data_IF_474779150392
#
_entry.id   IF_474779150392
#
_cell.length_a   1.000
_cell.length_b   1.000
_cell.length_c   1.000
_cell.angle_alpha   90.00
_cell.angle_beta   90.00
_cell.angle_gamma   90.00
#
_symmetry.space_group_name_H-M   'P 1'
#
loop_
_entity.id
_entity.type
_entity.pdbx_description
1 polymer ?
#
# COMPACT_ATOMS: atom_id res chain seq x y z
N UNK A 1 -0.24 -2.64 -11.44
CA UNK A 1 -1.48 -2.59 -10.95
C UNK A 1 -2.05 -0.37 -11.57
N UNK A 2 -1.46 0.23 -11.24
CA UNK A 2 -1.54 1.41 -11.30
C UNK A 2 -0.63 1.91 -12.29
N UNK A 3 -1.23 2.85 -12.98
CA UNK A 3 0.10 3.74 -14.33
C UNK A 3 0.78 4.78 -13.40
N UNK A 4 1.22 6.07 -13.78
CA UNK A 4 2.02 7.47 -12.80
C UNK A 4 0.86 7.66 -12.14
N UNK A 5 1.50 7.82 -11.11
CA UNK A 5 0.54 8.56 -10.03
C UNK A 5 0.09 10.13 -10.05
N UNK A 6 -0.67 10.55 -10.03
CA UNK A 6 -1.52 12.14 -9.96
C UNK A 6 -0.66 12.99 -9.13
N UNK A 7 -0.19 12.51 -8.22
CA UNK A 7 0.49 13.47 -7.10
C UNK A 7 1.24 12.73 -6.57
N UNK A 8 1.80 13.50 -5.59
CA UNK A 8 2.91 12.95 -4.19
C UNK A 8 2.29 12.77 -3.00
N UNK A 9 1.42 12.99 -2.92
CA UNK A 9 0.27 13.27 -1.89
C UNK A 9 0.19 11.50 -1.29
N UNK A 10 0.14 10.83 -0.42
CA UNK A 10 0.06 9.42 0.11
C UNK A 10 -0.52 9.32 1.35
N UNK A 11 -1.57 8.63 1.56
CA UNK A 11 -1.46 8.38 3.25
C UNK A 11 -1.11 6.92 3.12
N UNK A 12 -0.79 6.94 4.54
CA UNK A 12 -0.11 5.50 5.45
C UNK A 12 -0.92 4.74 6.39
N UNK A 13 -1.44 3.90 6.27
CA UNK A 13 -1.93 3.04 7.72
C UNK A 13 -0.63 1.79 7.92
N UNK A 14 -1.04 1.46 9.09
CA UNK A 14 0.01 0.12 9.83
C UNK A 14 -0.23 -0.01 11.48
N UNK A 15 -0.01 -1.06 12.18
CA UNK A 15 -0.84 -1.57 13.10
C UNK A 15 0.51 -0.73 14.30
N UNK A 16 1.59 -0.51 13.57
CA UNK A 16 2.75 -0.20 14.61
C UNK A 16 3.26 1.02 14.65
N UNK A 17 3.33 1.98 15.43
CA UNK A 17 3.88 3.36 15.90
C UNK A 17 5.33 3.58 15.03
N UNK A 18 6.29 2.08 14.94
CA UNK A 18 7.58 2.43 14.30
C UNK A 18 7.37 2.23 12.48
N UNK A 19 6.57 1.31 12.55
CA UNK A 19 6.23 1.48 10.98
C UNK A 19 5.55 2.77 10.63
N UNK A 20 4.75 3.34 10.82
CA UNK A 20 3.85 4.38 11.22
C UNK A 20 5.42 5.89 11.02
N UNK A 21 6.01 5.86 11.83
CA UNK A 21 7.27 6.92 11.88
C UNK A 21 8.57 6.23 10.85
N UNK A 22 8.50 5.00 10.71
CA UNK A 22 9.45 4.54 9.58
C UNK A 22 9.22 5.13 8.00
N UNK A 23 7.81 4.89 7.66
CA UNK A 23 6.85 5.39 6.39
C UNK A 23 7.17 6.91 6.13
N UNK A 24 7.47 7.76 7.31
CA UNK A 24 7.02 8.90 7.51
C UNK A 24 8.79 9.55 6.76
N UNK A 25 9.33 9.34 7.54
CA UNK A 25 10.76 9.43 7.44
C UNK A 25 11.11 9.23 5.83
N UNK A 26 11.07 7.70 5.58
CA UNK A 26 11.35 7.62 4.76
C UNK A 26 10.72 8.41 3.31
N UNK A 27 9.46 8.71 3.58
CA UNK A 27 8.69 8.90 2.47
C UNK A 27 8.82 10.81 2.31
N UNK A 28 8.95 11.13 3.41
CA UNK A 28 9.17 12.96 3.46
C UNK A 28 11.05 12.95 2.63
N UNK A 29 11.47 12.02 3.46
CA UNK A 29 13.15 12.16 2.08
C UNK A 29 13.27 12.02 1.08
N UNK A 30 12.19 11.09 0.46
CA UNK A 30 11.91 10.87 -1.24
C UNK A 30 10.96 11.47 -1.81
N UNK A 31 10.60 12.99 -1.35
CA UNK A 31 9.69 14.15 -1.74
C UNK A 31 8.01 13.33 -1.57
N UNK A 32 7.84 12.53 -0.76
CA UNK A 32 6.55 12.09 -0.39
C UNK A 32 5.49 13.36 0.44
N UNK A 33 4.61 13.57 0.51
CA UNK A 33 3.57 14.34 1.31
C UNK A 33 2.33 13.44 1.71
N UNK A 34 2.21 13.56 3.17
CA UNK A 34 1.63 13.17 3.94
C UNK A 34 0.41 14.22 4.44
N UNK A 35 -0.69 14.59 3.85
CA UNK A 35 -1.37 15.55 4.10
C UNK A 35 -2.55 15.22 5.51
N UNK A 36 -2.14 16.42 6.24
CA UNK A 36 -3.54 16.34 7.37
C UNK A 36 -4.57 15.72 7.09
N UNK A 37 -5.21 14.94 7.65
CA UNK A 37 -6.63 14.38 7.40
C UNK A 37 -7.76 16.20 7.36
N UNK A 38 -8.57 15.31 6.34
CA UNK A 38 -9.34 16.24 6.52
C UNK A 38 -10.70 15.78 7.92
N UNK A 39 -11.54 17.10 7.50
CA UNK A 39 -12.83 16.54 8.82
C UNK A 39 -14.09 14.98 8.45
N UNK A 40 -14.03 14.78 6.83
CA UNK A 40 -14.92 13.85 6.28
C UNK A 40 -13.93 12.84 6.93
N UNK A 41 -12.94 12.74 6.64
CA UNK A 41 -11.61 11.43 7.07
C UNK A 41 -11.59 11.08 8.87
N UNK A 42 -11.23 12.44 9.02
CA UNK A 42 -11.78 12.40 10.96
C UNK A 42 -13.12 11.65 11.51
N UNK A 43 -13.62 12.19 10.88
CA UNK A 43 -15.25 11.77 11.41
C UNK A 43 -15.25 10.33 10.73
N UNK A 44 -15.03 9.44 9.74
CA UNK A 44 -15.13 8.62 9.44
C UNK A 44 -13.95 7.24 10.04
N UNK A 45 -12.82 7.38 10.42
CA UNK A 45 -11.98 6.98 11.39
C UNK A 45 -12.36 7.14 12.54
N UNK A 46 -12.79 8.14 12.94
CA UNK A 46 -13.43 7.91 14.77
C UNK A 46 -14.21 7.12 14.71
N UNK A 47 -15.24 7.11 14.26
CA UNK A 47 -16.44 5.76 13.63
C UNK A 47 -15.76 3.97 13.87
N UNK A 48 -14.80 3.69 13.17
CA UNK A 48 -14.38 2.66 12.84
C UNK A 48 -13.47 2.31 13.80
N UNK A 49 -12.50 3.39 14.45
CA UNK A 49 -11.16 3.19 15.60
C UNK A 49 -11.65 3.72 16.76
N UNK A 50 -12.78 4.16 16.89
CA UNK A 50 -13.22 4.99 18.08
C UNK A 50 -12.33 5.84 19.09
N UNK A 51 -12.51 6.08 20.11
CA UNK A 51 -11.68 7.08 21.01
C UNK A 51 -9.84 7.09 21.28
N UNK A 52 -9.82 5.66 20.94
CA UNK A 52 -8.61 5.59 21.94
C UNK A 52 -6.88 5.55 20.95
N UNK A 53 -7.61 5.87 19.18
CA UNK A 53 -6.58 6.26 18.06
C UNK A 53 -6.60 7.10 18.28
N UNK A 54 -5.37 8.24 18.40
CA UNK A 54 -4.74 9.65 17.51
C UNK A 54 -4.86 9.54 15.99
N UNK A 55 -5.62 9.76 15.78
CA UNK A 55 -5.73 10.00 13.89
C UNK A 55 -5.06 10.96 13.03
N UNK A 56 -4.03 10.44 12.78
CA UNK A 56 -2.90 11.27 11.90
C UNK A 56 -2.93 10.67 10.51
N UNK A 57 -1.95 11.12 9.64
CA UNK A 57 -1.21 10.70 8.26
C UNK A 57 0.05 11.03 8.22
N UNK A 58 0.93 9.62 8.50
CA UNK A 58 0.47 8.21 8.46
C UNK A 58 -0.02 7.69 9.83
N UNK A 59 -0.78 6.88 9.51
CA UNK A 59 -2.16 6.51 10.86
C UNK A 59 -1.59 5.07 11.17
N UNK A 60 -1.19 5.23 12.96
CA UNK A 60 -0.89 3.59 13.66
C UNK A 60 -2.55 3.61 13.98
N UNK A 61 -3.42 2.31 13.41
CA UNK A 61 -4.09 2.31 13.83
C UNK A 61 -4.43 1.01 15.00
N UNK A 62 -2.69 0.85 15.79
CA UNK A 62 -3.19 -0.30 17.07
C UNK A 62 -3.19 -1.21 16.33
N UNK A 63 -3.54 -2.84 17.22
CA UNK A 63 -4.30 -3.79 16.92
C UNK A 63 -5.38 -3.64 17.30
N UNK A 64 -6.28 -2.57 17.60
CA UNK A 64 -7.83 -2.50 18.61
C UNK A 64 -8.53 -3.50 17.47
N UNK A 65 -8.26 -3.10 16.00
CA UNK A 65 -9.40 -3.98 15.09
C UNK A 65 -8.85 -4.74 14.18
N UNK A 66 -7.74 -5.29 14.77
CA UNK A 66 -7.02 -6.72 14.08
C UNK A 66 -8.09 -7.43 14.62
N UNK A 67 -7.76 -8.44 13.11
CA UNK A 67 -9.43 -9.63 12.93
C UNK A 67 -10.64 -9.19 12.15
N UNK A 68 -10.99 -8.12 12.70
CA UNK A 68 -12.11 -7.02 12.15
C UNK A 68 -12.17 -6.90 11.40
N UNK A 69 -12.14 -7.70 9.77
CA UNK A 69 -11.97 -7.20 8.45
C UNK A 69 -12.82 -6.07 8.18
N UNK A 70 -14.06 -6.02 8.22
CA UNK A 70 -15.06 -5.01 8.02
C UNK A 70 -14.69 -3.31 8.67
N UNK A 71 -14.19 -3.49 9.87
CA UNK A 71 -13.69 -1.95 10.74
C UNK A 71 -12.60 -1.65 10.26
N UNK A 72 -11.65 -2.67 9.70
CA UNK A 72 -9.95 -2.38 9.02
C UNK A 72 -10.23 -2.16 7.25
N UNK A 73 -11.12 -2.68 6.60
CA UNK A 73 -11.64 -1.65 5.48
C UNK A 73 -12.41 -0.37 5.30
N UNK A 74 -13.42 -0.32 6.80
CA UNK A 74 -13.69 0.86 6.94
C UNK A 74 -12.50 2.29 7.10
N UNK A 75 -12.19 1.67 8.16
CA UNK A 75 -10.98 2.56 8.79
C UNK A 75 -9.96 3.13 7.43
N UNK A 76 -9.20 2.15 6.60
CA UNK A 76 -8.38 2.06 5.54
C UNK A 76 -9.31 2.98 3.87
N UNK A 77 -10.37 2.75 3.94
CA UNK A 77 -11.44 3.78 3.03
C UNK A 77 -11.28 4.48 3.28
N UNK A 78 -11.49 5.10 4.95
CA UNK A 78 -11.57 6.21 5.11
C UNK A 78 -10.33 7.11 5.46
N UNK A 79 -9.07 6.33 5.00
CA UNK A 79 -7.88 7.10 4.65
C UNK A 79 -7.76 7.64 3.33
N UNK A 80 -8.36 7.71 2.38
CA UNK A 80 -8.54 8.02 1.10
C UNK A 80 -9.18 8.77 0.91
N UNK A 81 -9.05 9.59 -0.28
CA UNK A 81 -9.77 10.71 -0.42
C UNK A 81 -9.50 11.33 -2.00
N UNK A 82 -9.75 12.49 -2.38
CA UNK A 82 -9.32 12.75 -3.92
C UNK A 82 -8.07 13.41 -4.09
N UNK A 83 -7.90 14.16 -2.96
CA UNK A 83 -6.15 14.45 -2.86
C UNK A 83 -5.12 13.42 -2.84
N UNK A 84 -5.39 11.92 -2.26
CA UNK A 84 -4.60 11.26 -2.02
C UNK A 84 -4.50 10.12 -2.99
N UNK A 85 -2.73 10.19 -4.05
CA UNK A 85 -3.03 9.68 -5.17
C UNK A 85 -2.72 8.23 -4.94
N UNK A 86 -2.33 7.36 -3.19
CA UNK A 86 -2.14 6.04 -3.10
C UNK A 86 -2.41 6.06 -1.23
N UNK A 87 -2.63 5.06 -1.60
CA UNK A 87 -3.04 4.66 0.01
C UNK A 87 -1.97 3.05 0.45
N UNK A 88 -1.44 3.66 1.36
CA UNK A 88 -0.04 2.40 1.37
C UNK A 88 -0.83 1.77 3.03
N UNK A 89 -0.91 0.56 3.36
CA UNK A 89 -0.82 -0.69 3.92
C UNK A 89 0.07 -1.13 4.05
N UNK A 90 0.76 -1.15 5.50
CA UNK A 90 2.17 -1.41 5.77
C UNK A 90 1.58 -2.52 6.58
N UNK A 91 2.04 -3.85 6.23
CA UNK A 91 1.62 -5.54 7.02
C UNK A 91 2.88 -6.51 6.68
N UNK A 92 3.22 -6.97 7.43
CA UNK A 92 4.01 -8.16 7.43
C UNK A 92 3.51 -9.77 7.93
N UNK A 93 3.53 -10.14 6.62
CA UNK A 93 2.62 -11.47 6.81
C UNK A 93 4.09 -12.10 7.64
N UNK A 94 4.02 -12.93 8.24
CA UNK A 94 4.85 -14.33 8.80
C UNK A 94 5.04 -15.10 7.82
N UNK A 95 6.28 -15.71 7.58
CA UNK A 95 6.46 -16.70 6.67
C UNK A 95 5.66 -18.17 6.77
N UNK A 96 5.25 -18.66 6.07
CA UNK A 96 3.97 -19.80 6.34
C UNK A 96 5.18 -21.25 6.88
N UNK A 97 5.96 -21.31 6.27
CA UNK A 97 7.24 -22.47 7.12
C UNK A 97 7.48 -22.34 8.50
N UNK A 98 7.33 -21.29 9.07
CA UNK A 98 7.51 -20.51 10.39
C UNK A 98 6.06 -20.39 11.22
N UNK A 99 4.98 -20.10 10.72
CA UNK A 99 3.47 -19.97 11.38
C UNK A 99 2.82 -20.05 10.37
N UNK A 100 1.30 -19.92 11.25
CA UNK A 100 0.09 -20.22 10.42
C UNK A 100 -0.41 -18.53 10.43
N UNK A 101 -0.15 -18.45 9.17
CA UNK A 101 -1.03 -17.11 8.21
C UNK A 101 -2.24 -16.32 8.50
N UNK A 102 -3.18 -17.33 8.46
CA UNK A 102 -4.62 -17.20 8.83
C UNK A 102 -4.98 -16.03 9.00
N UNK A 103 -4.65 -15.68 10.53
CA UNK A 103 -4.75 -13.97 11.14
C UNK A 103 -4.48 -12.84 10.40
N UNK A 104 -3.71 -12.91 9.24
CA UNK A 104 -3.06 -11.99 8.17
C UNK A 104 -4.57 -11.95 6.95
N UNK A 105 -5.13 -12.96 6.95
CA UNK A 105 -6.30 -13.36 5.51
C UNK A 105 -7.35 -11.62 5.80
N UNK A 106 -7.47 -11.12 6.72
CA UNK A 106 -8.11 -10.08 7.19
C UNK A 106 -7.43 -8.67 6.49
N UNK A 107 -6.40 -8.75 6.43
CA UNK A 107 -5.28 -7.46 5.83
C UNK A 107 -5.45 -7.53 4.23
N UNK A 108 -5.38 -8.89 3.95
CA UNK A 108 -5.90 -8.73 2.22
C UNK A 108 -7.19 -8.81 2.03
N UNK A 109 -8.15 -8.98 3.10
CA UNK A 109 -9.31 -8.51 2.53
C UNK A 109 -10.05 -7.16 2.81
N UNK A 110 -9.09 -6.73 3.72
CA UNK A 110 -9.69 -5.58 4.04
C UNK A 110 -8.88 -4.47 3.01
N UNK A 111 -7.97 -4.75 2.94
CA UNK A 111 -7.48 -3.67 1.61
C UNK A 111 -8.27 -4.14 0.43
N UNK A 112 -8.59 -5.32 -0.28
CA UNK A 112 -9.10 -5.62 -1.53
C UNK A 112 -11.06 -4.59 -1.23
N UNK A 113 -11.15 -4.88 -0.24
CA UNK A 113 -12.51 -3.99 0.08
C UNK A 113 -12.35 -3.01 0.19
N UNK A 114 -11.20 -2.05 0.66
CA UNK A 114 -11.01 -1.04 0.51
C UNK A 114 -11.04 -0.28 -0.81
N UNK A 115 -10.17 -1.12 -1.10
CA UNK A 115 -10.19 -0.28 -2.34
C UNK A 115 -11.17 -0.46 -3.72
N UNK A 116 -12.00 -1.86 -3.42
CA UNK A 116 -13.34 -1.74 -4.23
C UNK A 116 -14.33 -0.83 -3.92
N UNK A 117 -14.49 -0.38 -2.49
CA UNK A 117 -15.70 0.88 -2.02
C UNK A 117 -15.23 2.57 -2.07
N UNK A 118 -13.77 2.38 -2.28
CA UNK A 118 -13.57 3.97 -2.97
C UNK A 118 -12.57 4.13 -4.19
N UNK A 119 -12.78 2.91 -4.99
CA UNK A 119 -12.15 2.99 -6.71
C UNK A 119 -10.89 4.05 -6.50
N UNK A 120 -10.33 4.08 -5.74
CA UNK A 120 -9.10 4.33 -5.12
C UNK A 120 -7.73 3.90 -5.20
N UNK A 121 -6.55 4.16 -5.52
CA UNK A 121 -5.46 3.32 -5.58
C UNK A 121 -4.88 2.84 -4.30
N UNK A 122 -4.67 1.18 -4.16
CA UNK A 122 -4.35 0.69 -2.66
C UNK A 122 -2.83 -0.06 -3.03
N UNK A 123 -1.41 -0.32 -1.50
CA UNK A 123 -0.54 -0.91 -2.08
C UNK A 123 -0.69 -1.43 -0.35
N UNK A 124 -0.34 -2.77 -0.80
CA UNK A 124 -0.09 -3.45 0.71
C UNK A 124 1.59 -3.86 0.84
N UNK A 125 2.38 -3.29 1.56
CA UNK A 125 4.03 -3.28 1.57
C UNK A 125 4.19 -3.88 2.75
N UNK A 126 4.86 -4.85 2.39
CA UNK A 126 5.75 -5.80 3.72
C UNK A 126 6.83 -4.68 3.91
N UNK A 127 6.98 -4.95 5.20
CA UNK A 127 8.80 -3.93 5.38
C UNK A 127 9.88 -4.57 4.68
N UNK A 128 9.62 -5.77 4.64
CA UNK A 128 11.09 -6.58 4.23
C UNK A 128 10.45 -7.66 2.87
N UNK A 129 11.62 -7.82 2.34
CA UNK A 129 11.37 -8.67 0.85
C UNK A 129 10.44 -9.70 1.15
N UNK A 130 10.96 -10.87 2.21
CA UNK A 130 10.59 -12.08 2.40
C UNK A 130 9.09 -11.64 3.24
N UNK A 131 8.54 -10.99 3.60
CA UNK A 131 7.27 -10.80 4.04
C UNK A 131 6.27 -10.37 3.43
N UNK A 132 5.90 -10.60 2.32
CA UNK A 132 5.46 -11.01 1.50
C UNK A 132 5.37 -11.92 1.09
N UNK A 133 4.21 -12.89 0.82
CA UNK A 133 4.06 -14.43 0.43
C UNK A 133 3.44 -14.05 -1.05
N UNK A 134 3.94 -15.04 -1.90
CA UNK A 134 3.23 -14.78 -3.64
C UNK A 134 2.22 -15.06 -3.83
N UNK A 135 1.23 -16.34 -2.84
CA UNK A 135 -0.07 -16.46 -3.27
C UNK A 135 -0.75 -15.27 -2.79
N UNK A 136 -0.64 -14.54 -1.66
CA UNK A 136 -0.88 -13.11 -1.34
C UNK A 136 -0.61 -11.72 -2.06
N UNK A 137 0.33 -11.98 -2.31
CA UNK A 137 0.66 -10.87 -3.67
C UNK A 137 0.18 -11.03 -5.10
N UNK A 138 0.16 -12.51 -5.69
CA UNK A 138 -0.96 -12.47 -6.21
C UNK A 138 -2.54 -12.63 -6.28
N UNK A 139 -2.68 -12.89 -5.22
CA UNK A 139 -4.36 -12.28 -4.70
C UNK A 139 -4.82 -10.68 -4.70
N UNK A 140 -3.73 -9.94 -4.31
CA UNK A 140 -3.84 -8.48 -4.10
C UNK A 140 -4.25 -8.13 -5.39
N UNK A 141 -2.95 -8.70 -6.28
CA UNK A 141 -3.04 -7.72 -7.38
C UNK A 141 -4.27 -7.99 -8.81
N UNK A 142 -4.42 -9.60 -8.36
CA UNK A 142 -5.72 -9.69 -9.52
C UNK A 142 -6.95 -9.16 -9.45
N UNK A 143 -6.74 -8.48 -7.67
CA UNK A 143 -8.46 -7.32 -7.37
C UNK A 143 -7.57 -6.31 -7.31
N UNK A 144 -6.46 -5.78 -7.67
CA UNK A 144 -6.56 -4.18 -8.62
C UNK A 144 -5.89 -3.83 -7.12
N UNK A 145 -4.88 -4.38 -5.96
CA UNK A 145 -4.06 -3.85 -5.35
C UNK A 145 -2.99 -4.11 -5.34
N UNK A 146 -2.04 -3.20 -5.65
CA UNK A 146 -0.38 -3.44 -5.66
C UNK A 146 0.03 -4.45 -4.59
N UNK A 147 1.10 -5.26 -4.92
CA UNK A 147 1.83 -6.00 -3.79
C UNK A 147 3.37 -5.32 -3.90
N UNK A 148 3.78 -4.97 -2.58
CA UNK A 148 4.98 -4.40 -2.98
C UNK A 148 6.46 -4.91 -1.95
N UNK A 149 7.01 -5.64 -1.86
CA UNK A 149 7.87 -6.58 -1.30
C UNK A 149 9.46 -5.49 -0.92
N UNK A 150 9.54 -4.97 0.23
CA UNK A 150 10.15 -3.82 1.24
C UNK A 150 9.79 -2.58 0.94
N UNK A 151 10.34 -1.75 2.28
CA UNK A 151 9.98 -0.37 2.38
C UNK A 151 10.36 0.02 1.15
N UNK A 152 11.62 -0.06 1.48
CA UNK A 152 12.90 0.81 0.36
C UNK A 152 12.40 0.83 -0.90
N UNK A 153 12.01 -0.47 -1.67
CA UNK A 153 12.05 -0.54 -2.65
C UNK A 153 10.53 0.14 -3.36
N UNK A 154 9.24 -0.19 -2.24
CA UNK A 154 8.15 0.92 -2.32
C UNK A 154 8.76 2.36 -2.59
N UNK A 155 9.29 2.80 -1.93
CA UNK A 155 9.53 4.03 -1.86
C UNK A 155 10.43 4.79 -3.39
N UNK A 156 11.56 3.84 -3.48
CA UNK A 156 12.11 3.94 -5.08
C UNK A 156 11.07 3.91 -6.35
N UNK A 157 10.33 2.94 -6.25
CA UNK A 157 9.03 3.11 -7.20
C UNK A 157 8.29 4.11 -7.25
N UNK A 158 7.49 4.51 -5.77
CA UNK A 158 6.95 5.96 -5.78
C UNK A 158 7.67 7.05 -6.53
N UNK A 159 8.75 7.29 -6.21
CA UNK A 159 9.88 8.26 -6.46
C UNK A 159 9.94 8.17 -8.07
N UNK A 160 10.04 7.18 -8.74
CA UNK A 160 9.87 6.98 -10.42
C UNK A 160 8.11 7.47 -11.00
N UNK A 161 7.29 6.67 -10.09
CA UNK A 161 6.11 7.09 -10.41
C UNK A 161 5.12 8.70 -10.33
N UNK A 162 6.48 8.77 -8.97
CA UNK A 162 5.89 10.57 -9.18
C UNK A 162 6.19 11.74 -10.37
N UNK A 163 7.71 11.22 -10.30
CA UNK A 163 8.40 12.15 -11.30
C UNK A 163 7.68 11.40 -12.73
N UNK A 164 7.40 13.33 -13.36
CA UNK A 164 7.29 13.67 -14.86
C UNK A 164 8.71 12.69 -15.74
N UNK A 165 8.78 11.25 -15.99
CA UNK A 165 8.99 11.41 -17.19
C UNK A 165 8.25 10.93 -18.20
N UNK A 166 8.56 11.37 -19.53
CA UNK A 166 7.66 12.02 -21.04
C UNK A 166 7.56 10.79 -20.74
N UNK A 167 6.17 10.31 -21.70
CA UNK A 167 6.01 9.16 -22.34
C UNK A 167 6.13 8.97 -23.31
N UNK A 168 6.58 7.56 -23.06
CA UNK A 168 7.21 6.95 -24.49
C UNK A 168 6.05 6.80 -25.62
N UNK A 169 5.23 7.57 -26.44
CA UNK A 169 4.65 7.16 -27.33
C UNK A 169 4.83 6.19 -28.32
N UNK A 170 6.14 5.94 -28.51
CA UNK A 170 6.17 5.00 -29.37
C UNK A 170 6.47 3.56 -28.95
N UNK A 171 5.76 2.55 -29.21
CA UNK A 171 5.79 1.19 -29.03
C UNK A 171 7.42 1.07 -28.89
N UNK A 172 8.34 0.63 -27.81
CA UNK A 172 9.30 -0.18 -27.95
C UNK A 172 10.14 -1.18 -28.87
N UNK A 173 10.50 -0.42 -29.93
CA UNK A 173 10.63 -1.52 -30.89
C UNK A 173 12.09 -2.00 -30.48
N UNK A 174 12.17 -3.38 -29.78
CA UNK A 174 13.32 -3.95 -29.61
C UNK A 174 14.03 -4.40 -31.01
N UNK A 175 14.59 -3.54 -31.57
CA UNK A 175 15.68 -4.27 -32.88
C UNK A 175 16.79 -4.79 -32.12
N UNK A 176 16.47 -6.28 -31.67
CA UNK A 176 17.69 -7.02 -31.51
C UNK A 176 17.97 -7.90 -32.28
N UNK A 177 19.41 -8.50 -32.76
CA UNK A 177 19.80 -9.25 -33.90
C UNK A 177 18.31 -10.61 -33.59
N UNK A 178 18.36 -11.02 -34.53
CA UNK A 178 17.41 -13.04 -34.08
C UNK A 178 17.84 -13.68 -33.50
N UNK A 179 18.09 -13.82 -31.97
CA UNK A 179 18.95 -14.72 -31.72
C UNK A 179 18.05 -14.97 -30.28
N UNK A 180 17.65 -16.21 -30.86
CA UNK A 180 16.71 -17.45 -29.95
C UNK A 180 17.47 -16.74 -28.35
N UNK A 181 16.72 -16.33 -27.59
CA UNK A 181 17.23 -16.61 -25.97
C UNK A 181 16.69 -17.99 -25.64
N UNK A 182 17.66 -18.71 -25.50
CA UNK A 182 17.69 -19.85 -24.99
C UNK A 182 17.42 -20.05 -22.86
N UNK A 183 16.27 -20.08 -22.47
CA UNK A 183 16.22 -19.95 -20.96
C UNK A 183 17.00 -21.38 -20.68
N UNK A 184 17.80 -21.25 -19.73
CA UNK A 184 18.48 -22.29 -19.23
C UNK A 184 17.71 -22.76 -17.78
N UNK A 185 17.15 -23.72 -18.38
CA UNK A 185 16.59 -24.53 -16.98
C UNK A 185 17.29 -24.50 -15.68
#
# INVERSE_FOLDING_TARGET
>A
CYGRLESNSVASVSCSGGEAALIADLGISAGLEFPPLDPKQLKNLRTALGPKVSLANPLDYHTYIWRDEPKMAAAWAAMANSEIALTLIISDYPRSDICDQKDWNCVTGAAISAAKQTGRPYAVVASLGELMPEDVAKKLMRNGVAAVNGLDHCIQALNILIKNFPRYEAPLTLTGPERTCYILD
#
